data_IF_910651296331
#
_entry.id   IF_910651296331
#
_cell.length_a   1.000
_cell.length_b   1.000
_cell.length_c   1.000
_cell.angle_alpha   90.00
_cell.angle_beta   90.00
_cell.angle_gamma   90.00
#
_symmetry.space_group_name_H-M   'P 1'
#
loop_
_entity.id
_entity.type
_entity.pdbx_description
1 polymer ?
#
# COMPACT_ATOMS: atom_id res chain seq x y z
N UNK A 1 -6.51 -2.94 1.13
CA UNK A 1 -6.70 -2.58 2.87
C UNK A 1 -6.75 -1.40 3.47
N UNK A 2 -6.14 -0.33 3.63
CA UNK A 2 -6.66 1.21 4.40
C UNK A 2 -7.88 1.42 3.56
N UNK A 3 -7.71 1.38 2.02
CA UNK A 3 -8.82 2.08 1.08
C UNK A 3 -9.67 1.51 1.44
N UNK A 4 -10.18 0.08 1.85
CA UNK A 4 -11.09 -0.93 1.88
C UNK A 4 -11.74 -0.29 3.56
N UNK A 5 -11.24 -0.37 4.74
CA UNK A 5 -11.76 0.12 5.22
C UNK A 5 -12.42 1.76 5.09
N UNK A 6 -11.76 2.73 4.80
CA UNK A 6 -12.23 3.59 4.73
C UNK A 6 -13.09 3.63 3.32
N UNK A 7 -13.65 2.89 2.96
CA UNK A 7 -14.59 2.86 1.90
C UNK A 7 -16.29 2.38 2.90
N UNK A 8 -15.25 1.34 3.55
CA UNK A 8 -16.74 0.45 4.66
C UNK A 8 -16.85 1.66 5.59
N UNK A 9 -16.15 2.45 6.66
CA UNK A 9 -16.36 3.47 6.65
C UNK A 9 -17.22 5.05 6.71
N UNK A 10 -16.85 4.94 5.28
CA UNK A 10 -17.95 5.60 4.34
C UNK A 10 -18.73 5.66 4.20
N UNK A 11 -19.10 3.93 3.84
CA UNK A 11 -20.33 3.77 3.36
C UNK A 11 -21.47 3.53 4.50
N UNK A 12 -20.94 3.41 5.98
CA UNK A 12 -21.70 3.68 6.97
C UNK A 12 -21.60 4.82 7.03
N UNK A 13 -21.50 5.85 6.93
CA UNK A 13 -21.74 7.18 7.26
C UNK A 13 -20.96 7.36 8.59
N UNK A 14 -20.12 6.35 8.96
CA UNK A 14 -19.40 6.76 10.14
C UNK A 14 -18.65 8.21 10.39
N UNK A 15 -18.99 8.96 11.17
CA UNK A 15 -17.60 10.39 10.92
C UNK A 15 -16.12 10.21 10.91
N UNK A 16 -15.18 10.80 10.16
CA UNK A 16 -14.10 10.59 10.18
C UNK A 16 -13.20 11.27 11.33
N UNK A 17 -14.02 11.96 11.99
CA UNK A 17 -13.47 12.43 13.39
C UNK A 17 -13.44 11.97 14.67
N UNK A 18 -14.79 10.68 14.54
CA UNK A 18 -15.03 9.77 15.59
C UNK A 18 -14.35 8.35 15.42
N UNK A 19 -13.23 8.60 16.63
CA UNK A 19 -12.22 7.07 16.21
C UNK A 19 -12.77 6.28 16.83
N UNK A 20 -13.29 6.55 17.93
CA UNK A 20 -14.28 5.65 18.24
C UNK A 20 -15.07 4.87 17.69
N UNK A 21 -15.85 5.39 17.02
CA UNK A 21 -16.79 4.17 16.24
C UNK A 21 -16.08 4.34 15.21
N UNK A 22 -14.98 4.71 14.85
CA UNK A 22 -13.98 4.10 13.44
C UNK A 22 -13.81 2.64 13.71
N UNK A 23 -13.16 2.71 14.85
CA UNK A 23 -12.20 1.44 15.48
C UNK A 23 -13.37 0.55 15.70
N UNK A 24 -14.46 0.75 17.05
CA UNK A 24 -15.75 -0.05 16.45
C UNK A 24 -15.62 -1.19 15.50
N UNK A 25 -15.91 -0.01 14.50
CA UNK A 25 -16.27 -0.46 12.74
C UNK A 25 -15.36 -1.37 12.54
N UNK A 26 -14.45 -1.04 12.71
CA UNK A 26 -13.06 -1.69 11.59
C UNK A 26 -12.72 -3.22 12.35
N UNK A 27 -13.00 -3.17 13.45
CA UNK A 27 -12.57 -4.44 14.96
C UNK A 27 -13.91 -5.53 14.38
N UNK A 28 -14.86 -5.10 13.54
CA UNK A 28 -16.28 -5.90 13.16
C UNK A 28 -15.97 -6.15 11.73
N UNK A 29 -15.33 -5.33 10.68
CA UNK A 29 -15.04 -5.63 9.18
C UNK A 29 -14.49 -6.96 9.06
N UNK A 30 -14.88 -8.13 7.90
CA UNK A 30 -13.89 -8.55 7.06
C UNK A 30 -13.63 -8.20 6.06
N UNK A 31 -12.30 -8.37 5.90
CA UNK A 31 -11.44 -7.91 4.55
C UNK A 31 -10.80 -9.52 3.99
N UNK A 32 -11.42 -9.41 2.89
CA UNK A 32 -10.92 -10.49 1.91
C UNK A 32 -9.75 -9.98 0.73
N UNK A 33 -8.68 -10.69 0.31
CA UNK A 33 -7.97 -10.25 -0.85
C UNK A 33 -7.73 -11.53 -1.58
N UNK A 34 -8.68 -11.66 -2.85
CA UNK A 34 -8.13 -12.96 -3.39
C UNK A 34 -7.52 -12.76 -4.81
N UNK A 35 -6.50 -13.48 -4.66
CA UNK A 35 -5.58 -13.17 -5.54
C UNK A 35 -6.04 -14.30 -6.96
N UNK A 36 -6.21 -13.72 -7.81
CA UNK A 36 -6.21 -14.74 -9.36
C UNK A 36 -4.83 -14.53 -9.91
N UNK A 37 -4.77 -15.70 -10.53
CA UNK A 37 -3.31 -15.76 -11.25
C UNK A 37 -3.88 -14.72 -13.10
N UNK A 38 -2.81 -13.59 -12.80
CA UNK A 38 -2.65 -12.93 -14.26
C UNK A 38 -3.73 -11.86 -14.10
N UNK A 39 -4.59 -11.77 -13.16
CA UNK A 39 -5.52 -10.74 -12.54
C UNK A 39 -5.12 -9.53 -11.64
N UNK A 40 -5.73 -8.61 -11.58
CA UNK A 40 -5.38 -7.42 -10.29
C UNK A 40 -6.36 -8.48 -9.55
N UNK A 41 -6.22 -8.33 -8.08
CA UNK A 41 -6.41 -8.97 -6.81
C UNK A 41 -8.03 -8.11 -6.82
N UNK A 42 -8.91 -9.16 -6.24
CA UNK A 42 -9.95 -8.52 -5.72
C UNK A 42 -10.42 -8.46 -4.29
N UNK A 43 -10.76 -7.71 -4.38
CA UNK A 43 -11.42 -7.14 -2.34
C UNK A 43 -12.56 -6.88 -2.11
N UNK A 44 -12.76 -8.11 -1.14
CA UNK A 44 -14.35 -7.98 -0.71
C UNK A 44 -14.58 -7.26 0.55
N UNK A 45 -14.90 -6.93 1.09
CA UNK A 45 -15.69 -6.01 2.22
C UNK A 45 -17.04 -6.97 2.76
N UNK A 46 -17.03 -7.86 3.68
CA UNK A 46 -18.00 -8.15 4.11
C UNK A 46 -18.77 -9.26 3.21
N UNK A 47 -17.68 -10.31 2.19
CA UNK A 47 -17.93 -10.78 1.32
C UNK A 47 -18.53 -9.94 -0.03
N UNK A 48 -18.75 -9.00 -0.30
CA UNK A 48 -19.00 -7.83 -1.41
C UNK A 48 -17.56 -7.38 -2.20
N UNK A 49 -17.54 -7.47 -3.31
CA UNK A 49 -16.43 -7.04 -4.24
C UNK A 49 -16.23 -5.81 -4.20
N UNK A 50 -15.40 -4.95 -3.64
CA UNK A 50 -15.25 -3.51 -4.01
C UNK A 50 -14.53 -2.92 -4.62
N UNK A 51 -13.76 -3.97 -5.38
CA UNK A 51 -12.74 -3.41 -6.04
C UNK A 51 -12.34 -2.02 -7.07
N UNK A 52 -13.50 -2.22 -7.55
CA UNK A 52 -13.73 -1.19 -8.58
C UNK A 52 -13.84 0.21 -7.80
N UNK A 53 -14.65 0.33 -6.42
CA UNK A 53 -14.70 1.77 -5.75
C UNK A 53 -13.53 2.18 -4.75
N UNK A 54 -12.51 1.37 -4.30
CA UNK A 54 -10.80 1.53 -4.08
C UNK A 54 -10.36 2.94 -4.68
N UNK A 55 -10.33 3.54 -5.77
CA UNK A 55 -9.68 4.09 -6.43
C UNK A 55 -10.41 5.17 -6.42
N UNK A 56 -11.65 5.67 -6.02
CA UNK A 56 -12.61 6.23 -5.77
C UNK A 56 -12.00 8.00 -4.85
N UNK A 57 -12.18 9.14 -5.60
CA UNK A 57 -11.35 10.26 -5.59
C UNK A 57 -11.75 10.50 -3.80
N UNK A 58 -13.14 10.24 -3.35
CA UNK A 58 -13.55 10.48 -1.78
C UNK A 58 -12.89 9.11 -1.10
N UNK A 59 -12.22 8.44 -1.49
CA UNK A 59 -11.62 7.47 -0.71
C UNK A 59 -9.82 7.97 -0.79
N UNK A 60 -9.58 8.09 -1.80
CA UNK A 60 -8.25 8.55 -2.19
C UNK A 60 -7.56 9.83 -0.91
N UNK A 61 -8.72 11.05 -1.07
CA UNK A 61 -8.44 11.92 0.04
C UNK A 61 -8.87 11.39 1.57
N UNK A 62 -9.62 10.59 1.76
CA UNK A 62 -9.74 10.32 2.80
C UNK A 62 -8.93 9.40 3.84
N UNK A 63 -8.33 8.52 2.99
CA UNK A 63 -7.48 6.81 3.34
C UNK A 63 -6.43 7.32 4.78
N UNK A 64 -5.68 8.48 4.48
CA UNK A 64 -4.74 8.95 5.41
C UNK A 64 -4.99 9.06 6.71
N UNK A 65 -6.63 9.41 7.05
CA UNK A 65 -7.27 10.03 7.97
C UNK A 65 -7.24 8.92 8.88
N UNK A 66 -7.88 7.85 8.43
CA UNK A 66 -7.74 6.35 8.78
C UNK A 66 -7.04 5.38 8.89
N UNK A 67 -5.74 6.04 8.16
CA UNK A 67 -4.63 4.94 8.53
C UNK A 67 -3.41 5.88 9.47
N UNK A 68 -3.80 6.74 10.03
CA UNK A 68 -2.99 7.59 10.99
C UNK A 68 -3.53 6.70 12.45
N UNK A 69 -4.67 6.27 12.29
CA UNK A 69 -5.53 5.51 13.62
C UNK A 69 -4.80 5.11 14.26
N UNK A 70 -4.29 4.66 15.40
CA UNK A 70 -3.01 3.29 15.83
C UNK A 70 -4.30 2.14 16.06
N UNK A 71 -4.85 1.95 16.37
CA UNK A 71 -5.81 0.76 17.01
C UNK A 71 -6.18 0.25 15.06
N UNK A 72 -6.69 1.06 14.53
CA UNK A 72 -6.88 0.73 12.73
C UNK A 72 -5.68 0.26 12.12
N UNK A 73 -4.44 0.64 12.70
CA UNK A 73 -3.13 0.38 12.19
C UNK A 73 -2.90 -0.82 12.89
N UNK A 74 -3.29 -1.60 13.83
CA UNK A 74 -2.78 -2.77 14.65
C UNK A 74 -3.59 -3.69 14.43
N UNK A 75 -5.07 -3.61 14.22
CA UNK A 75 -6.03 -4.23 13.34
C UNK A 75 -5.92 -4.63 11.75
N UNK A 76 -5.24 -4.10 11.21
CA UNK A 76 -4.32 -3.99 9.74
C UNK A 76 -3.20 -5.09 9.52
N UNK A 77 -2.39 -4.76 11.07
CA UNK A 77 -1.10 -5.60 10.65
C UNK A 77 -1.26 -7.13 11.20
N UNK A 78 -2.35 -7.05 11.65
CA UNK A 78 -2.76 -8.20 13.01
C UNK A 78 -3.40 -8.88 11.51
N UNK A 79 -4.27 -8.62 11.01
CA UNK A 79 -5.16 -9.07 9.80
C UNK A 79 -3.72 -9.49 8.93
N UNK A 80 -2.77 -8.72 8.33
CA UNK A 80 -1.64 -8.99 7.27
C UNK A 80 -1.00 -10.63 8.06
N UNK A 81 -0.74 -10.20 8.77
CA UNK A 81 0.04 -11.46 9.63
C UNK A 81 -0.40 -12.65 9.83
N UNK A 82 -1.49 -12.66 9.59
CA UNK A 82 -3.04 -14.08 9.85
C UNK A 82 -3.05 -14.53 8.50
N UNK A 83 -2.43 -13.51 7.56
CA UNK A 83 -2.67 -13.92 6.03
C UNK A 83 -1.26 -14.54 5.68
N UNK A 84 -0.19 -13.98 5.98
CA UNK A 84 0.75 -14.07 5.74
C UNK A 84 1.67 -15.94 6.19
N UNK A 85 0.70 -15.83 7.24
CA UNK A 85 0.79 -17.51 8.07
C UNK A 85 0.38 -18.48 7.44
N UNK A 86 -0.76 -18.44 6.69
CA UNK A 86 -1.86 -19.48 5.82
C UNK A 86 -0.94 -19.48 4.55
N UNK A 87 -0.45 -18.83 3.37
CA UNK A 87 0.38 -19.28 2.54
C UNK A 87 1.61 -18.46 2.20
N UNK A 88 1.84 -18.83 0.99
CA UNK A 88 2.98 -17.63 0.52
C UNK A 88 2.41 -16.50 -0.08
N UNK A 89 2.92 -15.66 0.58
CA UNK A 89 1.99 -13.86 -0.41
C UNK A 89 3.30 -13.17 -0.04
N UNK A 90 3.11 -12.55 -1.31
CA UNK A 90 3.66 -10.98 -1.62
C UNK A 90 2.96 -10.00 -1.36
N UNK A 91 3.54 -9.19 -0.20
CA UNK A 91 2.98 -7.94 0.11
C UNK A 91 3.47 -7.11 -0.33
N UNK A 92 2.97 -5.91 -0.38
CA UNK A 92 3.47 -4.64 -0.85
C UNK A 92 2.84 -3.32 -0.03
N UNK A 93 3.64 -2.78 0.88
CA UNK A 93 3.23 -1.69 1.78
C UNK A 93 4.73 -0.39 1.93
N UNK A 94 4.66 0.17 3.00
CA UNK A 94 5.99 1.32 3.47
C UNK A 94 6.36 0.57 4.62
N UNK A 95 5.71 -0.49 5.39
CA UNK A 95 6.71 -0.99 6.56
C UNK A 95 6.18 -2.26 6.54
N UNK A 96 5.82 -2.99 5.69
CA UNK A 96 6.16 -4.18 5.33
C UNK A 96 6.76 -4.99 6.39
N UNK A 97 8.33 -4.71 5.69
CA UNK A 97 9.77 -5.81 6.04
C UNK A 97 10.51 -4.96 7.52
N UNK A 98 9.66 -3.83 8.15
CA UNK A 98 9.68 -3.30 9.05
C UNK A 98 8.82 -3.75 10.29
N UNK A 99 8.17 -3.78 9.97
CA UNK A 99 6.65 -3.71 11.05
C UNK A 99 5.91 -4.49 11.02
N UNK A 100 5.21 -5.09 9.47
CA UNK A 100 4.50 -5.84 9.47
C UNK A 100 5.13 -7.35 9.45
N UNK A 101 5.89 -7.65 8.92
CA UNK A 101 6.55 -9.29 8.65
C UNK A 101 8.03 -8.78 8.47
N UNK A 102 8.51 -9.04 9.96
CA UNK A 102 10.18 -8.56 10.35
C UNK A 102 10.99 -9.97 10.43
N UNK A 103 10.06 -10.94 9.67
CA UNK A 103 10.55 -12.79 9.88
C UNK A 103 10.15 -13.22 8.15
N UNK A 104 9.86 -11.82 7.27
CA UNK A 104 9.76 -12.16 5.73
C UNK A 104 10.88 -12.95 5.19
N UNK A 105 10.94 -13.75 4.80
CA UNK A 105 12.13 -14.36 4.44
C UNK A 105 13.47 -13.76 3.08
N UNK A 106 12.67 -12.59 2.24
CA UNK A 106 12.78 -11.73 1.13
C UNK A 106 12.14 -10.57 1.49
N UNK A 107 13.17 -9.78 1.63
CA UNK A 107 12.54 -8.27 1.51
C UNK A 107 12.96 -7.58 0.81
N UNK A 108 12.38 -6.38 -0.13
CA UNK A 108 12.56 -5.62 -0.89
C UNK A 108 12.17 -4.30 -0.93
N UNK A 109 12.91 -3.42 -0.76
CA UNK A 109 12.81 -1.49 -0.93
C UNK A 109 13.18 -1.27 -2.38
N UNK A 110 11.95 -0.99 -3.03
CA UNK A 110 11.90 -0.56 -4.55
C UNK A 110 12.07 1.17 -4.43
N UNK A 111 13.47 1.87 -4.58
CA UNK A 111 14.08 3.28 -4.42
C UNK A 111 13.79 3.36 -5.94
N UNK A 112 12.65 4.84 -5.88
CA UNK A 112 12.96 6.24 -6.61
C UNK A 112 12.99 7.17 -6.77
N UNK A 113 13.39 8.15 -6.88
CA UNK A 113 13.22 9.95 -6.91
C UNK A 113 12.15 9.83 -7.28
N UNK A 114 11.32 11.25 -6.16
CA UNK A 114 10.26 11.65 -6.00
C UNK A 114 9.55 11.96 -7.53
N UNK A 115 10.46 12.85 -8.43
CA UNK A 115 10.19 13.31 -9.80
C UNK A 115 9.79 11.74 -10.59
N UNK A 116 10.57 10.88 -10.43
CA UNK A 116 9.96 9.74 -11.11
C UNK A 116 9.05 9.46 -10.88
N UNK A 117 8.62 9.07 -9.72
CA UNK A 117 7.65 8.76 -9.20
C UNK A 117 6.22 9.42 -9.20
N UNK A 118 6.66 10.80 -9.16
CA UNK A 118 5.71 11.79 -9.90
C UNK A 118 5.49 11.84 -11.41
N UNK A 119 5.91 11.08 -12.28
CA UNK A 119 6.16 11.23 -13.57
C UNK A 119 5.02 9.82 -13.97
N UNK A 120 5.87 8.58 -13.70
CA UNK A 120 5.33 7.20 -13.69
C UNK A 120 3.01 7.81 -13.37
N UNK A 121 3.19 8.41 -12.00
CA UNK A 121 1.77 8.74 -11.41
C UNK A 121 1.00 9.34 -12.62
N UNK A 122 1.68 10.47 -13.25
CA UNK A 122 1.06 11.23 -14.16
C UNK A 122 0.42 10.38 -15.31
N UNK A 123 1.49 9.41 -15.11
CA UNK A 123 1.04 8.25 -16.45
C UNK A 123 -0.20 7.87 -16.67
N UNK A 124 -0.38 7.32 -15.15
CA UNK A 124 -1.54 6.44 -14.58
C UNK A 124 -2.54 7.49 -14.72
N UNK A 125 -2.57 8.66 -14.17
CA UNK A 125 -3.49 9.52 -14.60
C UNK A 125 -4.14 10.01 -15.60
N UNK A 126 -3.75 9.71 -16.95
CA UNK A 126 -3.34 10.03 -18.12
C UNK A 126 -4.51 9.09 -18.96
N UNK A 127 -4.15 7.78 -18.54
CA UNK A 127 -4.50 6.29 -18.63
C UNK A 127 -6.39 6.67 -18.15
N UNK A 128 -6.42 7.10 -17.31
CA UNK A 128 -7.96 7.56 -16.46
C UNK A 128 -8.45 8.63 -17.07
N UNK A 129 -7.83 8.86 -17.80
CA UNK A 129 -8.73 10.73 -18.54
C UNK A 129 -8.62 11.93 -17.46
N UNK A 130 -7.30 12.06 -16.58
CA UNK A 130 -6.93 12.96 -15.46
C UNK A 130 -6.66 13.46 -16.31
N UNK A 131 -6.76 15.05 -16.37
CA UNK A 131 -5.85 16.21 -16.77
C UNK A 131 -5.16 16.74 -16.05
N UNK A 132 -4.62 16.55 -14.69
CA UNK A 132 -3.41 16.92 -13.55
C UNK A 132 -2.65 17.17 -14.70
N UNK A 133 -1.61 18.41 -14.11
CA UNK A 133 -0.49 18.72 -14.65
C UNK A 133 0.36 17.89 -13.88
N UNK A 134 1.55 18.25 -14.27
CA UNK A 134 3.19 17.24 -13.76
C UNK A 134 3.31 18.07 -12.33
N UNK A 135 3.30 19.67 -12.39
CA UNK A 135 3.15 20.18 -11.44
C UNK A 135 2.15 20.22 -9.77
N UNK A 136 1.29 19.55 -10.78
CA UNK A 136 0.11 18.73 -9.09
C UNK A 136 0.37 18.04 -8.58
N UNK A 137 0.66 16.45 -9.70
CA UNK A 137 1.11 15.49 -8.88
C UNK A 137 2.76 15.71 -8.62
N UNK A 138 3.29 16.31 -8.97
CA UNK A 138 4.86 16.29 -7.67
C UNK A 138 4.27 17.07 -6.70
N UNK A 139 3.82 17.95 -6.62
CA UNK A 139 2.97 18.36 -5.28
C UNK A 139 2.09 17.23 -4.40
N UNK A 140 1.19 16.72 -4.90
CA UNK A 140 0.87 15.56 -4.35
C UNK A 140 1.57 14.56 -3.53
N UNK A 141 2.91 14.20 -4.33
CA UNK A 141 3.63 12.90 -4.33
C UNK A 141 4.46 13.44 -2.74
N UNK A 142 4.83 14.91 -3.09
CA UNK A 142 5.98 15.22 -2.36
C UNK A 142 5.19 15.27 -0.58
N UNK A 143 3.80 15.58 -0.79
CA UNK A 143 2.82 16.06 0.33
C UNK A 143 3.25 14.91 1.43
N UNK A 144 2.75 13.76 0.16
CA UNK A 144 2.66 12.14 0.41
C UNK A 144 3.59 11.50 1.13
N UNK A 145 4.98 11.65 0.70
CA UNK A 145 6.24 11.25 1.17
C UNK A 145 6.30 12.05 2.83
N UNK A 146 5.72 13.38 3.04
CA UNK A 146 6.45 13.85 4.40
C UNK A 146 4.97 13.38 5.12
N UNK A 147 4.05 12.68 4.84
CA UNK A 147 3.08 12.38 5.38
C UNK A 147 3.24 10.89 6.12
N UNK A 148 4.26 10.25 4.89
CA UNK A 148 4.49 8.78 5.30
C UNK A 148 5.94 8.95 6.66
N UNK A 149 6.73 9.80 5.95
CA UNK A 149 8.03 10.38 7.19
C UNK A 149 7.86 10.15 8.33
N UNK A 150 6.68 11.62 8.47
CA UNK A 150 5.94 12.18 9.54
C UNK A 150 5.50 10.57 10.61
N UNK A 151 5.08 9.94 9.67
CA UNK A 151 4.17 8.25 10.12
C UNK A 151 5.28 7.28 10.52
N UNK A 152 6.32 7.64 10.72
CA UNK A 152 7.85 6.82 10.50
C UNK A 152 7.67 5.73 9.41
N UNK A 153 7.12 6.16 8.85
CA UNK A 153 7.29 5.27 6.91
C UNK A 153 8.16 5.31 6.21
N UNK A 154 8.74 4.37 5.54
CA UNK A 154 10.04 4.43 4.97
C UNK A 154 10.01 4.33 3.64
N UNK A 155 10.31 5.64 3.62
CA UNK A 155 10.63 6.40 1.61
C UNK A 155 12.03 6.08 0.97
N UNK A 156 12.91 6.53 2.04
CA UNK A 156 14.33 6.60 1.75
C UNK A 156 14.83 5.36 2.25
N UNK A 157 15.80 4.80 1.41
CA UNK A 157 16.68 3.65 1.44
C UNK A 157 17.04 2.99 2.79
N UNK A 158 17.56 4.35 3.11
CA UNK A 158 18.62 3.98 5.00
C UNK A 158 17.26 3.78 5.77
N UNK A 159 15.93 4.15 6.07
CA UNK A 159 15.05 3.68 6.24
C UNK A 159 14.34 2.02 6.29
N UNK A 160 14.78 1.37 5.15
CA UNK A 160 14.50 0.50 5.17
C UNK A 160 14.72 -1.17 5.66
N UNK A 161 14.78 -2.12 6.10
CA UNK A 161 15.35 -3.31 6.80
C UNK A 161 16.83 -3.36 6.53
N UNK A 162 16.85 -3.54 7.31
CA UNK A 162 18.25 -3.97 7.04
C UNK A 162 18.97 -5.28 6.26
N UNK A 163 18.65 -6.00 6.18
CA UNK A 163 17.93 -7.08 5.38
C UNK A 163 17.60 -7.13 4.39
N UNK A 164 16.90 -5.80 3.76
CA UNK A 164 16.09 -5.65 2.53
C UNK A 164 17.11 -5.56 1.39
N UNK A 165 16.67 -5.92 0.10
CA UNK A 165 17.25 -5.97 -1.21
C UNK A 165 16.73 -4.88 -1.77
N UNK A 166 17.58 -3.71 -1.69
CA UNK A 166 17.60 -2.16 -2.04
C UNK A 166 17.33 -2.07 -3.60
N UNK A 167 16.32 -1.88 -4.19
CA UNK A 167 16.47 -2.03 -6.34
C UNK A 167 15.89 -1.01 -6.19
N UNK A 168 16.99 0.00 -7.07
CA UNK A 168 16.66 1.62 -7.59
C UNK A 168 16.11 1.38 -8.75
N UNK A 169 14.77 1.55 -9.05
CA UNK A 169 13.89 1.34 -10.15
C UNK A 169 13.67 2.67 -11.47
N UNK A 170 14.84 3.51 -11.03
CA UNK A 170 14.53 4.49 -12.18
C UNK A 170 14.69 4.64 -13.63
N UNK A 171 15.54 3.58 -13.96
CA UNK A 171 16.09 3.48 -15.49
C UNK A 171 15.57 1.83 -15.68
N UNK A 172 14.89 1.17 -14.54
CA UNK A 172 14.71 -0.32 -14.93
C UNK A 172 12.92 -0.25 -15.25
N UNK A 173 12.60 -0.89 -16.42
CA UNK A 173 11.45 -1.18 -16.98
C UNK A 173 10.71 -2.26 -16.14
N UNK A 174 9.39 -3.15 -15.74
CA UNK A 174 9.04 -3.39 -15.00
C UNK A 174 9.24 -5.07 -15.09
N UNK A 175 9.57 -5.44 -16.78
CA UNK A 175 10.18 -6.56 -17.01
C UNK A 175 11.71 -6.63 -16.19
N UNK A 176 12.38 -5.75 -16.22
CA UNK A 176 13.98 -5.49 -15.81
C UNK A 176 13.82 -5.49 -14.00
N UNK A 177 12.48 -4.74 -13.93
CA UNK A 177 12.65 -5.33 -12.11
C UNK A 177 12.10 -6.34 -11.45
N UNK A 178 11.05 -6.75 -12.46
CA UNK A 178 10.98 -8.39 -11.77
C UNK A 178 11.75 -9.55 -11.93
N UNK A 179 12.61 -9.40 -13.23
CA UNK A 179 13.60 -10.44 -13.18
C UNK A 179 14.77 -10.23 -11.54
N UNK A 180 15.12 -8.84 -11.89
CA UNK A 180 15.83 -8.26 -10.67
C UNK A 180 15.24 -8.71 -9.41
N UNK A 181 13.92 -8.42 -9.01
CA UNK A 181 13.23 -9.53 -7.60
C UNK A 181 13.14 -10.89 -7.96
N UNK A 182 13.38 -11.55 -8.68
CA UNK A 182 13.36 -13.24 -9.05
C UNK A 182 14.64 -13.43 -8.46
N UNK A 183 15.86 -12.71 -9.40
CA UNK A 183 16.93 -12.80 -9.08
C UNK A 183 17.89 -13.50 -7.72
N UNK A 184 17.23 -12.19 -7.02
CA UNK A 184 17.68 -12.17 -5.55
C UNK A 184 16.69 -12.79 -4.56
N UNK A 185 15.21 -13.11 -5.13
CA UNK A 185 14.82 -14.63 -4.03
C UNK A 185 15.56 -15.33 -4.52
N UNK A 186 15.95 -15.91 -5.86
CA UNK A 186 16.08 -16.99 -6.03
C UNK A 186 17.74 -17.45 -5.56
N UNK A 187 18.66 -16.45 -5.33
CA UNK A 187 19.99 -16.36 -4.73
C UNK A 187 20.01 -16.03 -3.18
N UNK A 188 18.90 -16.13 -2.32
CA UNK A 188 18.55 -16.32 -1.55
C UNK A 188 18.34 -17.48 -0.40
N UNK A 189 17.92 -18.08 -1.51
CA UNK A 189 17.35 -19.86 -1.25
C UNK A 189 18.03 -20.94 -1.93
N UNK A 190 18.90 -20.65 -2.82
CA UNK A 190 20.13 -21.17 -4.01
C UNK A 190 21.39 -21.72 -2.81
#
# INVERSE_FOLDING_TARGET
>A
MYRGATLSVIKNKISLTNEHEIINHINNIDIEVIWQIFSEPEILLNDINVTHLLKDKQIEDNVSIISKIPDVRTFMVNYQRSRAQKSSIVMAGRDIGTRVLIEAKVKFFLHASTEIRAQRRLEEFKDNGDLRTFKDVLIQTKRRDELDQTGKRAILAEQAASDAYIIKTEDLSIDQLIDKCAEAYIGHFG
#
